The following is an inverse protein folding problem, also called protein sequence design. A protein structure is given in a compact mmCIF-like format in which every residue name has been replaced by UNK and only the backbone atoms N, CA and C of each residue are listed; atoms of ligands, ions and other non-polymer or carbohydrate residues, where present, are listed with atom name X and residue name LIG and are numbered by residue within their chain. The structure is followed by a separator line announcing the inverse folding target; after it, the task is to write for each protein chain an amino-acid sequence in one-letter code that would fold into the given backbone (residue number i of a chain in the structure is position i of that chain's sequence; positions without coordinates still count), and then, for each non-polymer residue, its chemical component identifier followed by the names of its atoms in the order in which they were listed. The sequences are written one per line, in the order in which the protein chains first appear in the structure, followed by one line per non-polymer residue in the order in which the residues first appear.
data_IF_528440803885
#
_entry.id   IF_528440803885
#
_cell.length_a   1.000
_cell.length_b   1.000
_cell.length_c   1.000
_cell.angle_alpha   90.00
_cell.angle_beta   90.00
_cell.angle_gamma   90.00
#
_symmetry.space_group_name_H-M   'P 1'
#
loop_
_entity.id
_entity.type
_entity.pdbx_description
1 polymer ?
#
# COMPACT_ATOMS: atom_id res chain seq x y z
N UNK A 1 -26.90 -21.12 -3.27
CA UNK A 1 -26.10 -22.57 -3.63
C UNK A 1 -26.48 -22.44 -5.27
N UNK A 2 -25.08 -22.15 -5.66
CA UNK A 2 -24.81 -22.53 -6.93
C UNK A 2 -24.96 -23.30 -7.78
N UNK A 3 -25.67 -23.14 -8.90
CA UNK A 3 -26.22 -24.29 -9.73
C UNK A 3 -25.82 -24.21 -11.13
N UNK A 4 -25.48 -25.12 -12.05
CA UNK A 4 -25.27 -24.65 -13.43
C UNK A 4 -26.33 -25.07 -13.84
N UNK A 5 -26.07 -24.28 -15.76
CA UNK A 5 -27.53 -24.70 -16.59
C UNK A 5 -28.42 -25.70 -16.42
N UNK A 6 -27.68 -26.84 -15.64
CA UNK A 6 -28.80 -27.87 -15.77
C UNK A 6 -29.28 -28.15 -14.91
N UNK A 7 -28.96 -27.09 -13.89
CA UNK A 7 -29.61 -26.84 -12.55
C UNK A 7 -28.88 -27.98 -11.30
N UNK A 8 -27.92 -28.64 -11.95
CA UNK A 8 -26.81 -29.23 -11.13
C UNK A 8 -26.27 -28.22 -9.97
N UNK A 9 -25.90 -29.40 -8.71
CA UNK A 9 -25.24 -28.47 -7.53
C UNK A 9 -23.91 -28.63 -8.11
N UNK A 10 -23.42 -27.15 -7.60
CA UNK A 10 -21.90 -27.10 -8.00
C UNK A 10 -21.46 -26.48 -6.28
N UNK A 11 -20.58 -27.77 -6.25
CA UNK A 11 -19.76 -28.05 -4.73
C UNK A 11 -18.38 -27.41 -4.68
N UNK A 12 -18.41 -25.87 -4.36
CA UNK A 12 -17.19 -25.48 -3.92
C UNK A 12 -15.81 -26.38 -3.72
N UNK A 13 -15.02 -26.52 -4.55
CA UNK A 13 -13.37 -27.47 -4.11
C UNK A 13 -12.54 -26.40 -3.37
N UNK A 14 -12.46 -25.70 -3.78
CA UNK A 14 -11.21 -24.97 -2.80
C UNK A 14 -11.39 -23.43 -3.32
N UNK A 15 -10.76 -22.27 -2.42
CA UNK A 15 -10.03 -21.14 -3.04
C UNK A 15 -9.15 -21.03 -4.42
N UNK A 16 -9.27 -20.07 -4.70
CA UNK A 16 -8.22 -19.54 -5.79
C UNK A 16 -6.99 -18.98 -5.51
N UNK A 17 -5.87 -19.40 -5.18
CA UNK A 17 -4.89 -19.13 -4.43
C UNK A 17 -3.69 -18.96 -5.47
N UNK A 18 -3.44 -17.04 -5.67
CA UNK A 18 -2.81 -16.23 -6.56
C UNK A 18 -1.49 -15.79 -5.66
N UNK A 19 -0.08 -15.74 -6.33
CA UNK A 19 1.18 -15.32 -5.75
C UNK A 19 1.35 -15.02 -6.75
N UNK A 20 2.06 -13.89 -5.80
CA UNK A 20 2.96 -12.56 -6.63
C UNK A 20 4.23 -11.79 -6.12
N UNK A 21 5.11 -12.37 -6.94
CA UNK A 21 6.49 -11.76 -5.90
C UNK A 21 7.42 -10.99 -6.54
N UNK A 22 7.94 -9.92 -5.68
CA UNK A 22 8.58 -8.69 -6.38
C UNK A 22 10.19 -8.37 -5.50
N UNK A 23 10.74 -7.79 -6.66
CA UNK A 23 12.19 -7.42 -5.88
C UNK A 23 12.17 -6.54 -4.69
N UNK A 24 12.82 -6.86 -3.36
CA UNK A 24 13.16 -5.93 -2.23
C UNK A 24 12.55 -4.43 -2.29
N UNK A 25 11.78 -3.91 -1.69
CA UNK A 25 11.12 -2.56 -2.04
C UNK A 25 10.98 -1.93 0.03
N UNK A 26 11.07 -0.95 -0.16
CA UNK A 26 10.21 0.07 1.16
C UNK A 26 9.11 0.58 0.62
N UNK A 27 8.30 0.47 1.66
CA UNK A 27 6.63 1.10 1.45
C UNK A 27 6.10 2.03 2.31
N UNK A 28 5.62 3.30 2.28
CA UNK A 28 5.15 3.93 3.43
C UNK A 28 3.47 3.94 2.94
N UNK A 29 2.59 3.76 3.63
CA UNK A 29 1.30 3.25 3.62
C UNK A 29 0.68 4.65 3.96
N UNK A 30 -0.35 5.67 3.34
CA UNK A 30 -1.56 6.61 4.28
C UNK A 30 -2.60 6.03 3.25
N UNK A 31 -3.89 6.73 4.23
CA UNK A 31 -5.06 6.87 3.70
C UNK A 31 -5.15 7.65 2.94
N UNK A 32 -5.84 8.07 1.96
CA UNK A 32 -6.54 9.67 1.54
C UNK A 32 -7.91 9.86 1.67
N UNK A 33 -8.38 8.99 2.49
CA UNK A 33 -9.89 9.13 3.47
C UNK A 33 -9.21 9.27 4.67
N UNK A 34 -10.31 10.37 5.64
CA UNK A 34 -10.29 10.23 7.09
C UNK A 34 -11.87 9.20 7.41
N UNK A 35 -11.43 7.88 8.07
CA UNK A 35 -12.49 6.87 8.60
C UNK A 35 -12.17 6.27 10.05
N UNK A 36 -13.40 6.36 10.85
CA UNK A 36 -13.23 6.45 12.17
C UNK A 36 -12.87 4.62 12.37
N UNK A 37 -13.17 3.86 11.33
CA UNK A 37 -13.09 2.31 11.30
C UNK A 37 -11.74 2.04 11.05
N UNK A 38 -10.73 3.00 10.26
CA UNK A 38 -9.40 2.73 10.81
C UNK A 38 -8.57 2.81 11.58
N UNK A 39 -8.76 3.67 12.41
CA UNK A 39 -8.19 3.39 14.03
C UNK A 39 -8.49 2.27 14.71
N UNK A 40 -10.10 1.55 14.37
CA UNK A 40 -10.19 0.04 15.08
C UNK A 40 -9.06 -1.02 13.90
N UNK A 41 -8.88 -0.41 12.58
CA UNK A 41 -7.94 -1.72 12.15
C UNK A 41 -7.09 -1.61 12.15
N UNK A 42 -6.02 -0.81 12.72
CA UNK A 42 -5.10 -0.26 13.00
C UNK A 42 -4.63 -0.59 14.73
N UNK A 43 -5.34 -0.69 14.73
CA UNK A 43 -5.17 -0.91 16.50
C UNK A 43 -4.60 0.72 17.06
N UNK A 44 -4.88 1.96 16.23
CA UNK A 44 -4.90 2.98 16.64
C UNK A 44 -5.52 4.57 17.93
N UNK A 45 -4.76 5.14 18.37
CA UNK A 45 -5.68 6.05 18.88
C UNK A 45 -5.23 7.08 18.42
N UNK A 46 -4.49 7.61 17.57
CA UNK A 46 -4.20 8.59 17.07
C UNK A 46 -3.95 8.54 14.88
N UNK A 47 -3.68 9.30 14.70
CA UNK A 47 -3.44 9.74 13.47
C UNK A 47 -2.57 10.71 12.57
N UNK A 48 -1.52 10.57 11.96
CA UNK A 48 -0.66 11.75 10.95
C UNK A 48 -1.45 12.26 9.96
N UNK A 49 -1.88 13.76 9.81
CA UNK A 49 -3.03 14.20 9.04
C UNK A 49 -1.99 15.03 8.19
N UNK A 50 -2.18 14.82 7.01
CA UNK A 50 -0.98 15.42 5.89
C UNK A 50 -1.93 16.19 5.18
N UNK A 51 -1.73 17.49 5.25
CA UNK A 51 -2.61 18.76 4.30
C UNK A 51 -1.62 18.94 2.74
N UNK A 52 -0.28 18.87 3.17
CA UNK A 52 0.68 19.17 1.64
C UNK A 52 1.11 17.72 1.56
N UNK A 53 0.59 16.87 0.37
CA UNK A 53 1.06 15.85 -0.02
C UNK A 53 2.39 15.69 -0.81
N UNK A 54 2.85 16.69 -1.42
CA UNK A 54 3.86 17.68 -2.08
C UNK A 54 4.97 17.80 -1.50
N UNK A 55 4.76 18.40 -0.33
CA UNK A 55 5.59 19.23 0.33
C UNK A 55 6.31 17.76 1.74
N UNK A 56 5.60 16.91 2.08
CA UNK A 56 5.42 15.28 2.42
C UNK A 56 6.73 14.64 1.80
N UNK A 57 6.34 14.31 0.52
CA UNK A 57 6.73 13.54 -0.45
C UNK A 57 7.76 13.71 -1.18
N UNK A 58 8.37 15.62 -0.86
CA UNK A 58 9.77 16.01 -1.31
C UNK A 58 10.63 15.44 -0.10
N UNK A 59 10.04 15.73 1.20
CA UNK A 59 10.84 15.53 2.74
C UNK A 59 11.45 14.58 2.31
N UNK A 60 10.35 13.05 2.18
CA UNK A 60 10.07 11.78 2.73
C UNK A 60 11.14 11.07 1.63
N UNK A 61 11.10 11.88 -0.29
CA UNK A 61 12.06 11.15 -1.05
C UNK A 61 13.70 11.91 -0.47
N UNK A 62 13.86 13.22 -0.01
CA UNK A 62 14.98 13.56 0.04
C UNK A 62 15.86 13.01 1.48
N UNK A 63 14.94 12.78 1.92
CA UNK A 63 15.45 12.27 3.48
C UNK A 63 15.64 9.99 3.20
N UNK A 64 15.11 9.67 2.55
CA UNK A 64 15.03 8.16 1.66
C UNK A 64 16.89 7.93 1.21
N UNK A 65 16.56 9.43 0.22
CA UNK A 65 17.81 8.75 -0.55
C UNK A 65 19.34 9.22 0.44
N UNK A 66 19.20 9.58 1.68
CA UNK A 66 20.27 9.66 2.49
C UNK A 66 20.89 8.12 2.94
N UNK A 67 19.91 7.14 2.92
CA UNK A 67 19.77 5.75 3.23
C UNK A 67 19.89 4.80 1.99
N UNK A 68 19.59 4.90 0.91
CA UNK A 68 19.52 3.70 -0.07
C UNK A 68 20.17 4.73 -1.48
N UNK A 69 20.35 3.94 -2.47
CA UNK A 69 20.57 4.52 -3.39
C UNK A 69 19.76 4.07 -3.96
N UNK A 70 18.24 5.08 -4.33
CA UNK A 70 17.03 4.97 -4.70
C UNK A 70 17.54 5.02 -6.12
N UNK A 71 17.01 3.70 -6.99
CA UNK A 71 17.08 3.64 -8.42
C UNK A 71 15.63 4.24 -9.22
N UNK A 72 14.60 3.58 -8.83
CA UNK A 72 13.16 4.65 -9.30
C UNK A 72 12.07 4.44 -7.87
N UNK A 73 11.21 5.48 -7.97
CA UNK A 73 10.28 5.60 -6.73
C UNK A 73 9.24 5.88 -7.46
N UNK A 74 7.87 5.75 -6.83
CA UNK A 74 6.49 5.67 -7.32
C UNK A 74 5.71 6.26 -6.18
N UNK A 75 4.64 7.41 -6.42
CA UNK A 75 3.75 7.14 -5.52
C UNK A 75 2.48 7.77 -5.93
N UNK A 76 1.33 6.94 -5.14
CA UNK A 76 -0.39 6.65 -5.81
C UNK A 76 -1.05 5.87 -5.22
N UNK A 77 -2.69 5.94 -5.79
CA UNK A 77 -3.69 5.15 -4.82
C UNK A 77 -3.04 4.01 -4.85
N UNK A 78 -3.37 2.97 -4.44
CA UNK A 78 -3.65 1.59 -4.42
C UNK A 78 -4.47 0.86 -5.36
N UNK A 79 -4.09 0.29 -6.49
CA UNK A 79 -4.91 -0.63 -7.15
C UNK A 79 -5.26 -1.94 -6.77
N UNK A 80 -7.02 -1.85 -6.50
CA UNK A 80 -7.82 -3.04 -5.92
C UNK A 80 -8.02 -3.81 -6.84
N UNK A 81 -7.55 -5.53 -6.66
CA UNK A 81 -8.28 -6.10 -6.75
C UNK A 81 -8.99 -7.28 -7.30
N UNK A 82 -10.23 -7.72 -7.76
CA UNK A 82 -10.99 -9.06 -7.60
C UNK A 82 -10.63 -9.77 -8.19
N UNK A 83 -10.25 -11.16 -7.32
CA UNK A 83 -9.91 -12.19 -7.79
C UNK A 83 -10.67 -12.92 -8.42
N UNK A 84 -11.72 -12.39 -8.72
CA UNK A 84 -12.37 -13.49 -8.88
C UNK A 84 -12.86 -12.63 -10.81
N UNK A 85 -12.51 -11.27 -10.83
CA UNK A 85 -12.97 -11.00 -11.74
C UNK A 85 -11.53 -10.13 -12.82
N UNK A 86 -10.76 -10.07 -12.00
CA UNK A 86 -9.51 -9.69 -12.76
C UNK A 86 -8.19 -10.64 -12.78
N UNK A 87 -9.05 -12.37 -12.76
CA UNK A 87 -8.07 -13.34 -12.94
C UNK A 87 -7.25 -13.33 -13.81
N UNK A 88 -7.45 -12.68 -14.97
CA UNK A 88 -6.81 -12.41 -16.45
C UNK A 88 -6.21 -11.15 -16.65
N UNK A 89 -5.86 -10.26 -15.54
CA UNK A 89 -4.81 -9.27 -15.49
C UNK A 89 -3.94 -9.44 -15.60
N UNK A 90 -3.20 -9.14 -16.47
CA UNK A 90 -1.89 -9.51 -16.75
C UNK A 90 -0.24 -9.15 -15.46
N UNK A 91 0.85 -8.65 -15.50
CA UNK A 91 1.64 -8.35 -14.68
C UNK A 91 1.23 -7.12 -13.85
N UNK A 92 0.91 -7.78 -12.63
CA UNK A 92 0.61 -6.71 -11.62
C UNK A 92 1.72 -6.22 -10.73
N UNK A 93 2.01 -4.80 -10.33
CA UNK A 93 2.92 -4.38 -9.29
C UNK A 93 2.30 -4.65 -7.99
N UNK A 94 2.87 -5.95 -7.28
CA UNK A 94 2.79 -5.93 -5.84
C UNK A 94 3.11 -4.72 -5.01
N UNK A 95 3.86 -4.51 -5.48
CA UNK A 95 4.25 -2.62 -4.81
C UNK A 95 2.79 -2.01 -4.49
N UNK A 96 2.24 -1.82 -5.55
CA UNK A 96 0.31 -0.88 -5.80
C UNK A 96 -0.27 -1.72 -5.82
N UNK A 97 -0.60 -2.90 -5.77
CA UNK A 97 -1.80 -4.00 -5.54
C UNK A 97 -2.49 -4.25 -4.26
N UNK A 98 -4.08 -4.38 -3.99
CA UNK A 98 -4.34 -5.31 -3.05
C UNK A 98 -5.61 -5.46 -3.25
N UNK A 99 -5.83 -6.63 -2.46
CA UNK A 99 -7.19 -7.32 -2.34
C UNK A 99 -8.10 -6.02 -2.06
N UNK A 100 -9.40 -6.57 -3.19
CA UNK A 100 -10.27 -5.36 -3.44
C UNK A 100 -11.53 -5.36 -1.86
N UNK A 101 -11.32 -6.44 -1.05
CA UNK A 101 -11.64 -5.92 0.30
C UNK A 101 -11.63 -4.98 0.87
N UNK A 102 -10.04 -4.38 1.14
CA UNK A 102 -9.73 -3.77 1.44
C UNK A 102 -9.61 -1.75 1.13
N UNK A 103 -10.85 -1.58 0.02
CA UNK A 103 -11.28 -1.06 -1.07
C UNK A 103 -11.41 0.05 0.11
N UNK A 104 -12.16 0.15 1.29
CA UNK A 104 -12.72 1.00 2.31
C UNK A 104 -11.68 1.78 2.59
N UNK A 105 -10.12 1.20 2.82
CA UNK A 105 -9.07 1.39 3.26
C UNK A 105 -8.48 2.76 2.34
N UNK A 106 -8.67 3.05 1.14
CA UNK A 106 -8.62 4.20 0.04
C UNK A 106 -7.12 4.13 0.29
N UNK A 107 -6.39 3.46 0.46
CA UNK A 107 -4.92 3.65 0.31
C UNK A 107 -3.69 4.07 -0.33
N UNK A 108 -3.16 4.99 0.12
CA UNK A 108 -2.26 5.62 -0.82
C UNK A 108 -0.64 5.41 -0.69
N UNK A 109 -0.05 5.16 -1.66
CA UNK A 109 1.25 4.40 -1.19
C UNK A 109 2.99 4.68 -1.91
N UNK A 110 3.81 5.44 -0.85
CA UNK A 110 4.99 5.33 -1.45
C UNK A 110 6.07 4.48 -1.61
N UNK A 111 6.57 3.98 -2.66
CA UNK A 111 7.13 2.90 -2.75
C UNK A 111 8.63 3.04 -3.41
N UNK A 112 9.35 2.64 -3.03
CA UNK A 112 11.01 3.14 -2.78
C UNK A 112 11.52 1.71 -3.37
N UNK A 113 12.77 1.51 -4.68
CA UNK A 113 13.41 0.49 -5.18
C UNK A 113 14.85 0.72 -5.04
N UNK A 114 15.76 -0.14 -4.19
CA UNK A 114 16.97 0.42 -4.37
C UNK A 114 17.83 -0.28 -5.18
N UNK A 115 18.92 -0.28 -5.59
CA UNK A 115 20.05 -1.24 -6.40
C UNK A 115 20.45 -2.49 -5.58
N UNK A 116 19.39 -3.39 -6.47
CA UNK A 116 19.42 -4.69 -6.30
C UNK A 116 21.00 -5.47 -5.91
N UNK A 117 22.05 -5.24 -6.49
CA UNK A 117 23.00 -5.40 -6.31
C UNK A 117 23.62 -5.02 -4.59
N UNK A 118 22.64 -4.42 -3.82
CA UNK A 118 23.21 -3.98 -2.40
C UNK A 118 21.81 -4.37 -1.55
N UNK A 119 22.50 -4.87 -0.18
CA UNK A 119 21.91 -5.19 0.66
C UNK A 119 20.56 -3.88 1.12
N UNK A 120 19.58 -3.67 0.92
CA UNK A 120 18.87 -3.30 1.61
C UNK A 120 18.46 -3.08 3.46
N UNK A 121 18.73 -2.52 3.91
CA UNK A 121 18.99 -2.61 5.38
C UNK A 121 17.56 -2.94 5.89
N UNK A 122 17.14 -3.36 6.58
CA UNK A 122 15.66 -4.19 7.42
C UNK A 122 15.30 -2.64 7.53
N UNK A 123 15.76 -2.17 8.25
CA UNK A 123 15.24 -1.03 9.20
C UNK A 123 15.83 0.56 8.84
N UNK A 124 15.03 1.25 8.64
CA UNK A 124 15.49 2.75 7.71
C UNK A 124 14.34 3.97 9.28
N UNK A 125 15.25 4.49 10.04
CA UNK A 125 14.34 6.15 10.43
C UNK A 125 14.60 7.20 9.80
N UNK A 126 13.51 7.47 8.95
CA UNK A 126 14.12 8.94 8.18
C UNK A 126 13.44 9.92 9.95
N UNK A 127 14.41 11.15 9.40
CA UNK A 127 14.05 12.12 9.96
C UNK A 127 13.71 13.28 9.23
N UNK A 128 12.33 13.99 9.45
CA UNK A 128 11.61 14.55 8.40
C UNK A 128 11.28 15.81 9.67
N UNK A 129 12.10 16.75 10.01
CA UNK A 129 11.56 17.93 11.03
C UNK A 129 10.95 18.91 9.87
N UNK A 130 10.49 19.40 9.21
CA UNK A 130 10.07 20.06 8.51
C UNK A 130 8.68 19.71 7.98
N UNK A 131 7.82 18.34 8.25
CA UNK A 131 6.91 17.73 8.49
C UNK A 131 5.52 18.44 9.39
N UNK A 132 6.36 19.43 10.28
CA UNK A 132 5.70 19.75 11.62
C UNK A 132 5.16 21.35 10.62
N UNK A 133 5.25 21.97 9.33
CA UNK A 133 4.56 22.65 8.57
C UNK A 133 3.65 22.04 7.75
N UNK A 134 3.53 20.91 7.39
CA UNK A 134 2.34 20.59 6.53
C UNK A 134 1.87 19.00 6.94
N UNK A 135 1.83 18.66 8.94
CA UNK A 135 1.49 17.57 8.81
C UNK A 135 0.83 17.66 10.63
N UNK A 136 -0.27 17.23 10.89
CA UNK A 136 -0.80 17.31 12.18
C UNK A 136 -1.06 16.05 13.07
N UNK A 137 -0.37 15.84 14.37
CA UNK A 137 -1.11 14.49 14.90
C UNK A 137 -2.83 14.66 15.24
N UNK A 138 -3.96 14.37 14.75
CA UNK A 138 -5.38 14.02 15.20
C UNK A 138 -5.48 12.66 17.04
N UNK A 139 -6.27 12.53 16.91
CA UNK A 139 -6.41 12.14 18.56
C UNK A 139 -7.88 11.55 18.52
N UNK A 140 -8.62 10.41 18.78
CA UNK A 140 -9.53 10.06 18.98
C UNK A 140 -10.28 10.75 20.42
#
# INVERSE_FOLDING_TARGET
MIKDQAGREIKPISPVLMNYDSNDYYIFCSSYVFDIRLFSDFDADSCLFIYDLESFHNDMLQSMSKHINIKSFGFGPVSYIDPVLDAEVGELCVCSSKDIKYIYQKEFRHVFFGDERNYLPENIYLDMPQTKSYTEVFSL
#
